data_IF_905837781580
#
_entry.id   IF_905837781580
#
_cell.length_a   1.000
_cell.length_b   1.000
_cell.length_c   1.000
_cell.angle_alpha   90.00
_cell.angle_beta   90.00
_cell.angle_gamma   90.00
#
_symmetry.space_group_name_H-M   'P 1'
#
loop_
_entity.id
_entity.type
_entity.pdbx_description
1 polymer ?
#
# COMPACT_ATOMS: atom_id res chain seq x y z
N UNK A 1 -21.23 -0.66 -9.47
CA UNK A 1 -21.61 -1.30 -11.03
C UNK A 1 -21.23 -3.01 -11.05
N UNK A 2 -22.07 -3.54 -11.65
CA UNK A 2 -21.86 -4.82 -11.92
C UNK A 2 -21.03 -5.51 -12.97
N UNK A 3 -19.75 -5.47 -13.12
CA UNK A 3 -18.68 -6.19 -14.22
C UNK A 3 -18.80 -7.59 -14.14
N UNK A 4 -19.32 -7.53 -15.40
CA UNK A 4 -19.38 -9.33 -15.00
C UNK A 4 -18.51 -9.62 -16.85
N UNK A 5 -18.19 -10.96 -17.20
CA UNK A 5 -17.25 -11.81 -18.27
C UNK A 5 -17.07 -12.80 -18.28
N UNK A 6 -16.80 -12.87 -19.78
CA UNK A 6 -16.76 -14.33 -20.10
C UNK A 6 -15.82 -14.73 -20.67
N UNK A 7 -14.33 -16.22 -19.85
CA UNK A 7 -13.64 -16.37 -20.80
C UNK A 7 -14.14 -17.56 -21.31
N UNK A 8 -13.32 -17.62 -22.81
CA UNK A 8 -13.47 -18.57 -23.69
C UNK A 8 -11.98 -18.85 -24.24
N UNK A 9 -11.32 -19.67 -23.18
CA UNK A 9 -9.64 -20.10 -23.67
C UNK A 9 -10.31 -21.73 -23.78
N UNK A 10 -10.19 -22.36 -24.57
CA UNK A 10 -10.22 -23.72 -24.82
C UNK A 10 -8.43 -24.17 -24.36
N UNK A 11 -7.78 -23.41 -24.69
CA UNK A 11 -6.24 -24.19 -24.54
C UNK A 11 -6.16 -23.90 -22.89
N UNK A 12 -6.85 -23.35 -22.42
CA UNK A 12 -6.54 -23.23 -20.79
C UNK A 12 -7.37 -24.18 -19.46
N UNK A 13 -9.03 -23.74 -20.41
CA UNK A 13 -10.02 -24.14 -19.65
C UNK A 13 -10.75 -25.20 -20.20
N UNK A 14 -11.57 -26.15 -19.44
CA UNK A 14 -12.14 -26.98 -20.20
C UNK A 14 -13.01 -27.04 -21.08
N UNK A 15 -13.90 -25.85 -20.26
CA UNK A 15 -15.25 -25.24 -20.86
C UNK A 15 -14.95 -23.34 -20.65
N UNK A 16 -15.96 -22.54 -21.10
CA UNK A 16 -16.30 -21.36 -20.83
C UNK A 16 -16.67 -20.98 -19.73
N UNK A 17 -15.90 -20.16 -18.35
CA UNK A 17 -16.45 -19.86 -17.65
C UNK A 17 -16.54 -18.19 -17.13
N UNK A 18 -17.74 -18.14 -16.88
CA UNK A 18 -17.84 -16.39 -16.09
C UNK A 18 -17.92 -15.87 -15.14
N UNK A 19 -17.44 -14.33 -14.82
CA UNK A 19 -16.91 -14.25 -13.54
C UNK A 19 -17.80 -12.94 -13.68
N UNK A 20 -18.53 -12.84 -12.34
CA UNK A 20 -19.10 -11.53 -11.98
C UNK A 20 -18.06 -10.83 -10.72
N UNK A 21 -17.76 -9.57 -11.04
CA UNK A 21 -16.67 -8.87 -10.18
C UNK A 21 -17.59 -7.21 -10.13
N UNK A 22 -18.09 -7.42 -8.84
CA UNK A 22 -18.69 -5.93 -8.21
C UNK A 22 -18.10 -5.07 -8.43
N UNK A 23 -17.53 -4.00 -9.04
CA UNK A 23 -17.25 -2.77 -8.78
C UNK A 23 -17.80 -1.33 -8.00
N UNK A 24 -17.14 -1.56 -6.29
CA UNK A 24 -17.95 -0.43 -5.51
C UNK A 24 -16.80 -0.06 -4.81
N UNK A 25 -17.10 1.10 -4.27
CA UNK A 25 -16.31 1.92 -3.53
C UNK A 25 -16.65 1.76 -2.22
N UNK A 26 -17.83 0.72 -1.71
CA UNK A 26 -18.51 0.43 -0.70
C UNK A 26 -17.48 -1.24 -0.20
N UNK A 27 -16.47 -0.34 0.84
CA UNK A 27 -15.39 -1.62 1.62
C UNK A 27 -15.61 -2.83 2.34
N UNK A 28 -17.11 -2.43 2.93
CA UNK A 28 -17.79 -3.63 4.01
C UNK A 28 -18.76 -4.51 2.92
N UNK A 29 -19.21 -4.31 1.58
CA UNK A 29 -19.54 -5.26 0.45
C UNK A 29 -18.35 -6.34 0.02
N UNK A 30 -17.35 -5.84 -0.10
CA UNK A 30 -15.94 -6.18 -0.20
C UNK A 30 -15.38 -7.15 0.27
N UNK A 31 -15.67 -7.38 1.86
CA UNK A 31 -15.03 -8.10 2.86
C UNK A 31 -13.91 -7.56 2.82
N UNK A 32 -13.40 -5.86 3.04
CA UNK A 32 -12.67 -5.57 4.10
C UNK A 32 -12.66 -4.19 5.05
N UNK A 33 -11.39 -4.18 5.87
CA UNK A 33 -11.79 -2.99 6.24
C UNK A 33 -12.77 -2.09 6.22
N UNK A 34 -13.55 -1.72 6.74
CA UNK A 34 -14.81 -0.73 6.42
C UNK A 34 -14.86 0.49 7.60
N UNK A 35 -14.88 1.17 6.93
CA UNK A 35 -14.42 2.97 8.07
C UNK A 35 -13.55 3.65 7.46
N UNK A 36 -12.84 4.22 8.45
CA UNK A 36 -11.64 5.75 8.23
C UNK A 36 -10.21 4.89 8.31
N UNK A 37 -9.57 4.32 6.99
CA UNK A 37 -8.40 4.26 7.19
C UNK A 37 -7.71 5.28 8.11
N UNK A 38 -6.59 5.24 9.31
CA UNK A 38 -6.01 5.23 9.76
C UNK A 38 -4.84 5.30 8.89
N UNK A 39 -3.92 6.16 9.11
CA UNK A 39 -2.59 6.12 8.34
C UNK A 39 -1.56 5.88 9.44
N UNK A 40 -0.97 4.38 9.21
CA UNK A 40 -0.09 4.02 10.12
C UNK A 40 1.14 4.43 10.08
N UNK A 41 0.99 5.50 11.02
CA UNK A 41 2.27 6.83 10.71
C UNK A 41 3.33 6.34 12.27
N UNK A 42 4.02 5.72 12.06
CA UNK A 42 4.99 5.36 13.49
C UNK A 42 5.58 6.53 13.41
N UNK A 43 4.93 7.88 13.87
CA UNK A 43 6.03 8.91 14.40
C UNK A 43 6.90 8.76 15.57
N UNK A 44 7.13 7.95 15.19
CA UNK A 44 8.34 7.56 16.35
C UNK A 44 9.62 9.19 16.60
N UNK A 45 8.96 9.69 16.98
CA UNK A 45 9.76 10.68 17.72
C UNK A 45 10.80 11.91 16.89
N UNK A 46 11.07 11.14 16.25
CA UNK A 46 12.78 11.58 15.20
C UNK A 46 13.57 11.59 16.40
N UNK A 47 13.57 10.66 17.04
CA UNK A 47 14.90 10.26 18.19
C UNK A 47 16.01 10.49 17.47
N UNK A 48 16.03 9.46 16.63
CA UNK A 48 17.70 9.02 15.89
C UNK A 48 17.99 10.55 14.77
N UNK A 49 17.16 11.83 14.85
CA UNK A 49 17.58 13.13 14.19
C UNK A 49 18.79 13.69 14.96
N UNK A 50 18.70 13.32 16.48
CA UNK A 50 19.40 14.13 17.10
C UNK A 50 21.01 13.73 16.63
N UNK A 51 21.01 12.10 16.40
CA UNK A 51 22.23 11.26 16.55
C UNK A 51 23.03 11.44 14.93
N UNK A 52 21.85 11.62 14.33
CA UNK A 52 22.24 12.04 12.39
C UNK A 52 23.16 13.76 12.82
N UNK A 53 22.25 14.38 12.89
CA UNK A 53 22.77 16.37 13.13
C UNK A 53 23.85 16.08 13.99
N UNK A 54 24.13 15.39 15.10
CA UNK A 54 25.12 15.72 16.08
C UNK A 54 26.43 14.74 14.77
N UNK A 55 26.63 13.53 14.48
CA UNK A 55 27.76 12.83 13.19
C UNK A 55 28.09 14.04 12.05
N UNK A 56 27.22 14.86 11.59
CA UNK A 56 27.13 15.68 10.30
C UNK A 56 28.28 16.68 10.99
N UNK A 57 27.57 17.50 12.00
CA UNK A 57 28.66 18.66 12.61
C UNK A 57 29.94 18.07 13.48
N UNK A 58 30.03 17.12 13.33
CA UNK A 58 31.66 16.86 13.76
C UNK A 58 32.03 16.45 12.04
N UNK A 59 31.15 16.03 11.77
CA UNK A 59 32.53 16.26 10.09
C UNK A 59 32.85 17.37 9.32
N UNK A 60 31.80 18.22 9.61
CA UNK A 60 31.91 19.25 9.32
C UNK A 60 33.37 20.50 10.29
N UNK A 61 33.01 19.94 11.63
CA UNK A 61 34.17 20.78 11.95
C UNK A 61 35.48 19.39 11.90
N UNK A 62 35.67 18.84 11.54
CA UNK A 62 37.33 18.16 11.10
C UNK A 62 37.23 18.92 9.71
N UNK A 63 36.37 18.90 8.62
CA UNK A 63 36.58 19.28 7.36
C UNK A 63 36.82 20.83 7.55
N UNK A 64 36.36 21.61 8.30
CA UNK A 64 36.89 23.29 8.68
C UNK A 64 38.26 23.42 9.16
N UNK A 65 39.02 22.08 9.51
CA UNK A 65 40.43 22.49 10.46
C UNK A 65 41.77 22.53 9.05
#
# INVERSE_FOLDING_TARGET
>A
IEYTFTMEDPEVFSQPWTVSAPMTTDHASRGVTSGQLWEYACHEGNYAMINTLSGARALEAVASR
#
